data_IF_037353107429
#
_entry.id   IF_037353107429
#
_cell.length_a   1.000
_cell.length_b   1.000
_cell.length_c   1.000
_cell.angle_alpha   90.00
_cell.angle_beta   90.00
_cell.angle_gamma   90.00
#
_symmetry.space_group_name_H-M   'P 1'
#
loop_
_entity.id
_entity.type
_entity.pdbx_description
1 polymer ?
#
# COMPACT_ATOMS: atom_id res chain seq x y z
N UNK A 1 -9.63 -8.71 -13.35
CA UNK A 1 -9.53 -7.82 -12.13
C UNK A 1 -8.54 -6.96 -12.69
N UNK A 2 -8.39 -5.84 -11.72
CA UNK A 2 -7.39 -4.77 -11.88
C UNK A 2 -8.05 -3.94 -10.46
N UNK A 3 -7.37 -4.41 -9.25
CA UNK A 3 -7.26 -3.99 -7.75
C UNK A 3 -6.66 -2.68 -7.78
N UNK A 4 -6.98 -1.86 -7.08
CA UNK A 4 -5.84 -0.99 -6.26
C UNK A 4 -6.17 -0.97 -4.79
N UNK A 5 -5.35 -1.14 -3.93
CA UNK A 5 -5.39 -1.35 -2.70
C UNK A 5 -4.60 -0.15 -2.21
N UNK A 6 -5.11 0.72 -0.98
CA UNK A 6 -5.04 1.54 -0.39
C UNK A 6 -5.50 1.70 1.19
N UNK A 7 -4.10 2.48 2.24
CA UNK A 7 -4.63 2.71 3.46
C UNK A 7 -3.15 2.95 4.29
N UNK A 8 -3.06 2.75 5.30
CA UNK A 8 -2.42 2.79 6.94
C UNK A 8 -1.33 1.84 6.60
N UNK A 9 -0.03 1.97 6.69
CA UNK A 9 0.61 0.97 7.22
C UNK A 9 0.21 -0.13 8.11
N UNK A 10 0.20 -1.18 8.18
CA UNK A 10 -0.38 -2.22 9.04
C UNK A 10 -1.95 -2.54 8.89
N UNK A 11 -2.91 -1.33 8.12
CA UNK A 11 -4.01 -1.58 7.60
C UNK A 11 -4.57 -3.39 6.92
N UNK A 12 -3.39 -3.95 6.33
CA UNK A 12 -3.66 -5.49 5.88
C UNK A 12 -3.78 -5.43 4.73
N UNK A 13 -3.26 -4.50 3.72
CA UNK A 13 -3.30 -4.51 2.17
C UNK A 13 -2.17 -5.05 1.33
N UNK A 14 -1.11 -5.55 2.20
CA UNK A 14 -0.07 -6.44 1.47
C UNK A 14 -0.93 -8.37 1.33
N UNK A 15 -1.63 -7.92 2.68
CA UNK A 15 -2.22 -9.36 3.19
C UNK A 15 -3.40 -9.82 1.64
N UNK A 16 -4.43 -8.73 1.95
CA UNK A 16 -5.87 -8.98 0.99
C UNK A 16 -5.11 -9.35 -0.79
N UNK A 17 -3.66 -8.30 -1.02
CA UNK A 17 -3.48 -7.77 -2.17
C UNK A 17 -2.48 -9.09 -2.72
N UNK A 18 -1.91 -9.92 -1.87
CA UNK A 18 -1.33 -11.51 -1.99
C UNK A 18 -3.10 -12.60 -2.38
N UNK A 19 -3.90 -12.17 -1.50
CA UNK A 19 -5.03 -13.30 -1.55
C UNK A 19 -5.35 -13.21 -3.10
N UNK A 20 -6.01 -12.08 -3.11
CA UNK A 20 -6.40 -11.54 -4.57
C UNK A 20 -5.44 -11.68 -5.42
N UNK A 21 -4.38 -11.68 -5.38
CA UNK A 21 -3.53 -12.09 -6.95
C UNK A 21 -3.22 -13.53 -6.68
N UNK A 22 -3.10 -14.27 -6.01
CA UNK A 22 -3.41 -16.05 -5.74
C UNK A 22 -4.50 -16.29 -6.13
N UNK A 23 -5.89 -16.17 -5.90
CA UNK A 23 -7.13 -15.94 -5.77
C UNK A 23 -7.70 -16.03 -7.72
N UNK A 24 -7.07 -14.88 -8.38
CA UNK A 24 -7.23 -14.51 -9.69
C UNK A 24 -6.58 -14.65 -10.35
N UNK A 25 -5.23 -14.66 -10.04
CA UNK A 25 -4.24 -15.24 -11.04
C UNK A 25 -3.72 -13.63 -11.19
N UNK A 26 -3.88 -12.92 -10.67
CA UNK A 26 -3.61 -11.49 -11.22
C UNK A 26 -1.82 -11.34 -10.68
N UNK A 27 -1.08 -10.06 -11.46
CA UNK A 27 0.09 -9.52 -11.11
C UNK A 27 0.07 -9.02 -9.97
N UNK A 28 0.71 -8.86 -9.31
CA UNK A 28 1.06 -8.09 -8.00
C UNK A 28 1.87 -6.85 -7.85
N UNK A 29 1.84 -6.07 -7.47
CA UNK A 29 3.04 -4.80 -7.38
C UNK A 29 2.94 -4.76 -6.00
N UNK A 30 3.65 -4.43 -5.23
CA UNK A 30 3.79 -3.49 -3.79
C UNK A 30 4.36 -2.21 -4.07
N UNK A 31 3.69 -1.05 -4.28
CA UNK A 31 4.41 0.48 -4.19
C UNK A 31 5.58 0.46 -3.82
N UNK A 32 5.83 -0.07 -2.74
CA UNK A 32 7.20 0.03 -2.03
C UNK A 32 8.76 -0.59 -2.63
N UNK A 33 8.08 -1.46 -3.76
CA UNK A 33 9.39 -1.95 -4.65
C UNK A 33 9.95 -1.19 -6.01
N UNK A 34 9.04 -0.05 -6.15
CA UNK A 34 9.59 0.70 -7.06
C UNK A 34 9.50 2.48 -6.48
N UNK A 35 9.35 2.66 -5.98
CA UNK A 35 9.68 3.90 -4.60
C UNK A 35 10.85 4.00 -4.26
N UNK A 36 11.83 3.02 -4.03
CA UNK A 36 12.60 2.85 -3.41
C UNK A 36 13.86 1.81 -3.89
N UNK A 37 15.15 2.77 -3.60
CA UNK A 37 16.53 2.20 -4.55
C UNK A 37 16.38 0.40 -3.76
N UNK A 38 16.52 -0.64 -4.56
CA UNK A 38 16.53 -1.80 -4.07
C UNK A 38 18.14 -1.84 -3.66
N UNK A 39 18.01 -2.52 -1.95
CA UNK A 39 19.27 -2.53 -1.37
C UNK A 39 19.67 -1.50 -0.78
N UNK A 40 18.56 -0.41 -0.78
CA UNK A 40 19.21 1.13 -0.25
C UNK A 40 17.99 1.10 0.62
N UNK A 41 18.73 1.97 2.44
CA UNK A 41 17.41 1.78 3.20
C UNK A 41 16.91 3.68 3.23
N UNK A 42 15.69 3.71 2.81
CA UNK A 42 14.92 4.99 2.93
C UNK A 42 15.87 6.04 1.76
N UNK A 43 16.66 5.08 0.46
CA UNK A 43 16.41 6.23 -0.18
C UNK A 43 15.70 6.39 -1.81
N UNK A 44 15.07 7.25 -1.61
CA UNK A 44 14.03 7.38 -2.42
C UNK A 44 14.57 7.44 -4.38
N UNK A 45 13.41 6.78 -5.33
CA UNK A 45 13.88 6.65 -6.53
C UNK A 45 13.41 7.90 -7.31
N UNK A 46 13.58 8.65 -8.02
CA UNK A 46 13.13 10.05 -8.77
C UNK A 46 11.41 9.57 -9.45
N UNK A 47 10.86 10.40 -9.16
CA UNK A 47 9.41 9.96 -9.34
C UNK A 47 9.22 10.06 -10.74
N UNK A 48 10.10 10.55 -11.42
CA UNK A 48 9.25 10.33 -12.74
C UNK A 48 9.73 8.59 -13.24
N UNK A 49 11.08 8.08 -12.77
CA UNK A 49 11.24 6.61 -12.57
C UNK A 49 10.09 5.95 -11.93
N UNK A 50 9.93 6.08 -10.60
CA UNK A 50 8.79 5.73 -10.07
C UNK A 50 7.48 5.62 -10.92
N UNK A 51 7.14 6.48 -11.46
CA UNK A 51 5.96 6.84 -12.69
C UNK A 51 5.71 5.91 -13.85
N UNK A 52 6.78 5.94 -14.20
CA UNK A 52 7.35 5.05 -15.76
C UNK A 52 7.00 3.97 -15.41
N UNK A 53 7.84 3.08 -14.11
CA UNK A 53 7.85 1.50 -13.43
C UNK A 53 6.53 1.19 -13.48
N UNK A 54 5.62 2.32 -12.71
CA UNK A 54 4.32 1.96 -11.98
C UNK A 54 3.12 1.77 -13.69
N UNK A 55 3.42 2.57 -15.05
CA UNK A 55 2.47 3.11 -16.07
C UNK A 55 2.93 1.70 -16.74
N UNK A 56 4.27 1.28 -16.82
CA UNK A 56 5.11 -0.16 -17.68
C UNK A 56 4.39 -1.17 -17.35
N UNK A 57 3.95 -1.13 -15.51
CA UNK A 57 3.51 -2.60 -14.84
C UNK A 57 1.89 -2.83 -15.34
N UNK A 58 1.01 -1.28 -15.39
CA UNK A 58 -0.50 -1.58 -15.78
C UNK A 58 -0.25 -1.48 -16.83
N UNK A 59 0.12 -1.27 -18.26
CA UNK A 59 0.20 -1.52 -19.70
C UNK A 59 0.88 -3.57 -20.27
N UNK A 60 1.78 -3.39 -19.01
CA UNK A 60 1.71 -4.96 -19.16
C UNK A 60 1.01 -6.51 -19.03
N UNK A 61 -0.16 -5.83 -17.80
CA UNK A 61 -1.04 -6.87 -17.07
C UNK A 61 -2.18 -6.77 -17.31
N UNK A 62 -3.15 -7.42 -18.02
CA UNK A 62 -4.13 -7.60 -18.27
C UNK A 62 -5.20 -7.10 -16.97
N UNK A 63 -4.69 -7.80 -15.98
CA UNK A 63 -5.07 -8.00 -14.67
C UNK A 63 -3.97 -8.32 -13.38
N UNK A 64 -4.22 -7.51 -12.65
CA UNK A 64 -3.26 -6.81 -11.70
C UNK A 64 -4.01 -6.36 -9.76
N UNK A 65 -3.17 -6.69 -9.44
CA UNK A 65 -3.13 -6.00 -7.83
C UNK A 65 -2.01 -5.30 -7.98
N UNK A 66 -2.61 -3.82 -7.45
CA UNK A 66 -1.52 -2.75 -7.07
C UNK A 66 -1.69 -2.40 -5.33
N UNK A 67 -0.65 -2.18 -4.41
CA UNK A 67 -0.64 -1.69 -3.18
C UNK A 67 0.17 -0.83 -2.39
N UNK A 68 -0.28 0.28 -2.07
CA UNK A 68 0.82 0.66 -0.89
C UNK A 68 0.30 2.03 -0.30
N UNK A 69 0.37 2.70 0.01
CA UNK A 69 0.36 3.88 0.37
C UNK A 69 0.19 5.49 0.29
N UNK A 70 1.23 5.26 -1.05
CA UNK A 70 1.19 6.74 -1.32
C UNK A 70 0.32 7.05 -2.11
N UNK A 71 -0.50 8.21 -1.57
CA UNK A 71 -1.54 8.67 -2.41
C UNK A 71 -1.71 9.29 -3.28
N UNK A 72 -0.04 9.77 -3.56
CA UNK A 72 -0.48 10.65 -5.31
C UNK A 72 -0.12 9.25 -6.03
N UNK A 73 0.57 8.36 -5.83
CA UNK A 73 0.93 7.09 -7.08
C UNK A 73 -0.87 6.27 -7.26
N UNK A 74 -1.06 6.11 -5.71
CA UNK A 74 -2.78 5.66 -6.15
C UNK A 74 -3.62 6.42 -7.16
N UNK A 75 -3.95 7.87 -6.52
CA UNK A 75 -4.09 8.52 -7.53
C UNK A 75 -3.53 8.59 -9.08
N UNK A 76 -3.05 8.10 -9.59
CA UNK A 76 -2.05 8.33 -10.79
C UNK A 76 -2.39 6.55 -11.37
N UNK A 77 -2.25 5.58 -10.41
CA UNK A 77 -2.91 4.67 -11.02
C UNK A 77 -4.60 4.17 -11.07
N UNK A 78 -5.55 5.31 -10.28
CA UNK A 78 -6.46 5.00 -9.67
C UNK A 78 -7.39 4.72 -11.38
N UNK A 79 -7.36 5.80 -12.48
CA UNK A 79 -8.06 5.46 -13.92
C UNK A 79 -7.91 4.42 -14.15
N UNK A 80 -6.92 3.42 -14.05
CA UNK A 80 -6.83 2.16 -14.64
C UNK A 80 -7.46 0.87 -14.03
N UNK A 81 -7.81 0.77 -12.44
CA UNK A 81 -8.37 0.22 -11.46
C UNK A 81 -9.82 0.17 -12.30
N UNK A 82 -10.22 -1.37 -11.92
CA UNK A 82 -11.28 -1.81 -12.08
C UNK A 82 -12.46 -1.93 -10.83
N UNK A 83 -11.50 -1.33 -9.45
CA UNK A 83 -11.95 -1.87 -8.27
C UNK A 83 -11.06 -0.90 -7.41
N UNK A 84 -11.43 0.25 -6.55
CA UNK A 84 -10.56 0.58 -5.52
C UNK A 84 -10.87 0.51 -4.04
N UNK A 85 -9.81 -0.10 -3.77
CA UNK A 85 -10.08 -0.56 -2.12
C UNK A 85 -9.30 0.32 -1.04
N UNK A 86 -10.25 0.34 -0.17
CA UNK A 86 -9.68 1.28 0.81
C UNK A 86 -9.64 0.46 2.33
N UNK A 87 -8.78 0.23 2.55
CA UNK A 87 -7.81 -0.55 4.11
C UNK A 87 -8.06 0.53 5.28
N UNK A 88 -9.54 0.89 5.79
CA UNK A 88 -9.21 1.42 7.50
C UNK A 88 -9.56 0.75 8.51
N UNK A 89 -9.03 0.42 9.22
CA UNK A 89 -9.48 -0.47 10.59
C UNK A 89 -9.15 0.39 11.43
N UNK A 90 -8.97 1.00 11.56
CA UNK A 90 -8.27 2.63 12.20
C UNK A 90 -6.90 1.70 12.72
N UNK A 91 -6.44 3.16 13.81
CA UNK A 91 -5.06 3.41 14.68
C UNK A 91 -4.44 1.83 14.55
N UNK A 92 -5.44 1.75 16.10
CA UNK A 92 -5.00 0.18 17.26
C UNK A 92 -4.88 -1.28 16.49
N UNK A 93 -5.29 -1.33 15.39
CA UNK A 93 -5.76 -2.40 14.56
C UNK A 93 -4.40 -2.42 13.49
N UNK A 94 -4.18 -1.09 13.03
CA UNK A 94 -2.68 -0.79 12.34
C UNK A 94 -1.23 -1.13 13.66
N UNK A 95 -1.44 -0.14 14.33
CA UNK A 95 -0.38 -0.62 15.80
C UNK A 95 -0.21 -1.94 15.59
N UNK A 96 -0.93 -2.43 15.89
CA UNK A 96 -1.29 -4.03 16.66
C UNK A 96 -0.32 -4.76 15.68
N UNK A 97 -0.89 -4.62 14.35
CA UNK A 97 -0.49 -5.29 13.16
C UNK A 97 1.28 -5.10 12.80
N UNK A 98 1.48 -3.77 13.14
CA UNK A 98 2.88 -3.83 12.64
C UNK A 98 3.35 -4.20 13.85
N UNK A 99 3.41 -4.54 15.01
CA UNK A 99 3.99 -5.37 16.04
C UNK A 99 4.30 -6.79 15.90
N UNK A 100 3.14 -6.93 14.86
CA UNK A 100 3.60 -8.93 14.85
C UNK A 100 3.74 -8.67 12.97
N UNK A 101 4.34 -7.69 12.96
CA UNK A 101 4.89 -8.20 11.41
C UNK A 101 5.99 -9.08 11.09
N UNK A 102 6.33 -10.20 10.44
CA UNK A 102 7.14 -10.86 9.92
C UNK A 102 8.70 -10.06 9.95
N UNK A 103 9.59 -10.82 9.77
CA UNK A 103 10.78 -10.02 9.23
C UNK A 103 10.65 -10.32 7.66
N UNK A 104 10.92 -8.26 7.10
CA UNK A 104 11.17 -8.35 5.67
C UNK A 104 12.46 -8.09 5.16
N UNK A 105 13.13 -9.49 4.96
CA UNK A 105 14.07 -9.52 4.45
C UNK A 105 14.65 -8.78 3.13
N UNK A 106 13.24 -8.30 2.50
CA UNK A 106 13.57 -7.69 0.93
C UNK A 106 13.92 -5.96 1.61
N UNK A 107 13.48 -5.65 3.00
CA UNK A 107 13.87 -3.90 3.38
C UNK A 107 15.11 -4.03 4.35
N UNK A 108 14.80 -5.11 5.23
CA UNK A 108 15.81 -5.27 6.18
C UNK A 108 17.21 -6.49 5.89
N UNK A 109 18.44 -6.18 6.12
CA UNK A 109 19.55 -7.08 6.15
C UNK A 109 19.53 -8.22 7.74
N UNK A 110 18.43 -7.92 8.10
CA UNK A 110 17.96 -8.50 9.92
C UNK A 110 17.22 -8.04 10.32
N UNK A 111 16.59 -9.42 11.07
CA UNK A 111 15.20 -8.47 12.16
C UNK A 111 15.37 -7.70 13.22
N UNK A 112 16.73 -7.97 13.26
CA UNK A 112 17.04 -6.72 14.60
C UNK A 112 17.07 -5.28 14.16
N UNK A 113 17.24 -4.86 13.06
CA UNK A 113 17.41 -3.97 11.84
C UNK A 113 16.43 -3.28 12.09
N UNK A 114 14.92 -4.23 11.53
CA UNK A 114 13.99 -3.67 11.28
C UNK A 114 13.36 -3.49 12.61
N UNK A 115 13.13 -4.12 13.99
CA UNK A 115 12.95 -3.86 14.79
C UNK A 115 13.37 -2.27 15.62
N UNK A 116 14.54 -2.24 15.11
CA UNK A 116 15.23 -0.57 15.44
C UNK A 116 14.44 0.08 14.99
N UNK A 117 13.85 -0.05 13.67
CA UNK A 117 12.82 0.82 13.04
C UNK A 117 11.38 0.70 13.87
N UNK A 118 11.05 0.29 14.21
CA UNK A 118 9.58 -0.38 15.12
C UNK A 118 9.04 1.04 15.29
N UNK A 119 9.80 1.70 16.52
CA UNK A 119 9.47 2.92 17.32
C UNK A 119 8.91 3.62 16.25
N UNK A 120 10.32 4.55 15.39
CA UNK A 120 9.85 5.52 14.29
C UNK A 120 8.51 4.85 13.52
N UNK A 121 8.25 3.55 12.84
CA UNK A 121 7.39 2.99 12.22
C UNK A 121 5.76 3.08 12.92
N UNK A 122 5.11 3.52 14.61
CA UNK A 122 4.61 3.08 15.16
C UNK A 122 4.38 4.68 15.58
N UNK A 123 5.39 5.21 15.59
CA UNK A 123 4.83 6.63 16.01
C UNK A 123 4.42 7.71 14.34
N UNK A 124 4.84 7.10 13.30
CA UNK A 124 4.43 7.37 11.62
C UNK A 124 3.15 6.72 11.77
N UNK A 125 2.72 5.69 12.09
CA UNK A 125 1.35 4.81 11.86
C UNK A 125 0.43 6.07 12.59
N UNK A 126 0.89 6.49 13.83
CA UNK A 126 -0.26 6.89 14.83
C UNK A 126 -0.70 8.25 13.74
N UNK A 127 0.42 8.68 13.41
CA UNK A 127 0.25 10.55 13.20
C UNK A 127 -0.50 10.24 11.60
N UNK A 128 -1.48 9.08 11.29
CA UNK A 128 -1.81 8.75 9.59
C UNK A 128 -3.37 9.93 9.81
N UNK A 129 -3.97 9.95 11.16
CA UNK A 129 -5.19 10.57 11.11
C UNK A 129 -5.17 11.82 11.06
N UNK A 130 -3.61 12.70 11.33
CA UNK A 130 -3.25 13.72 12.08
C UNK A 130 -2.75 14.73 11.07
N UNK A 131 -1.47 14.02 10.39
CA UNK A 131 -0.96 14.46 9.37
C UNK A 131 -1.90 14.83 7.79
N UNK A 132 -0.95 16.05 7.23
CA UNK A 132 -1.96 16.59 5.60
C UNK A 132 -0.72 16.81 4.51
N UNK A 133 -0.64 15.08 4.10
CA UNK A 133 0.51 14.31 3.25
C UNK A 133 -0.44 13.56 2.50
N UNK A 134 0.79 13.14 1.59
CA UNK A 134 -0.16 12.16 0.70
C UNK A 134 0.07 10.98 1.08
N UNK A 135 0.54 10.22 2.50
CA UNK A 135 -0.10 8.74 3.46
C UNK A 135 -0.94 9.02 4.18
N UNK A 136 -1.16 10.33 4.09
CA UNK A 136 -2.31 10.83 5.78
C UNK A 136 -3.89 9.94 5.19
N UNK A 137 -4.53 9.94 6.28
CA UNK A 137 -5.87 10.13 5.98
C UNK A 137 -6.95 10.77 5.17
N UNK A 138 -6.32 11.96 5.40
CA UNK A 138 -7.15 12.94 4.16
C UNK A 138 -6.76 12.85 3.17
N UNK A 139 -5.47 12.41 2.60
CA UNK A 139 -5.53 12.19 1.09
C UNK A 139 -6.07 11.00 0.52
N UNK A 140 -6.09 9.86 1.08
CA UNK A 140 -6.87 8.88 1.24
C UNK A 140 -8.42 8.63 1.45
N UNK A 141 -8.82 9.22 1.86
CA UNK A 141 -10.31 10.02 1.69
C UNK A 141 -10.80 10.70 1.02
N UNK A 142 -10.10 11.57 0.55
CA UNK A 142 -9.64 12.69 -0.36
C UNK A 142 -10.22 11.74 -1.87
N UNK A 143 -9.13 10.98 -1.93
CA UNK A 143 -8.83 10.13 -3.39
C UNK A 143 -10.10 9.09 -3.14
N UNK A 144 -10.43 8.63 -2.13
CA UNK A 144 -11.81 7.40 -1.86
C UNK A 144 -12.91 8.17 -2.41
N UNK A 145 -13.26 9.22 -1.76
CA UNK A 145 -14.54 10.15 -2.51
C UNK A 145 -14.43 10.57 -3.61
N UNK A 146 -13.38 10.87 -4.24
CA UNK A 146 -13.40 11.45 -5.55
C UNK A 146 -14.08 10.32 -6.42
N UNK A 147 -13.26 9.03 -6.22
CA UNK A 147 -13.26 7.84 -7.25
C UNK A 147 -15.00 7.82 -7.84
N UNK A 148 -15.25 7.77 -9.10
CA UNK A 148 -16.36 7.44 -9.59
C UNK A 148 -16.93 5.77 -10.01
N UNK A 149 -15.51 5.14 -10.07
CA UNK A 149 -15.94 3.76 -10.34
C UNK A 149 -16.63 2.97 -8.96
N UNK A 150 -16.17 1.58 -9.03
CA UNK A 150 -16.23 0.56 -7.99
C UNK A 150 -15.36 0.92 -6.77
N UNK A 151 -15.89 0.85 -5.86
CA UNK A 151 -14.95 1.20 -4.53
C UNK A 151 -15.67 0.88 -3.27
N UNK A 152 -14.60 -0.03 -2.61
CA UNK A 152 -15.13 -0.57 -1.48
C UNK A 152 -14.12 -0.36 0.00
N UNK A 153 -14.73 0.33 1.08
CA UNK A 153 -13.91 1.03 2.37
C UNK A 153 -14.18 -0.12 3.42
N UNK A 154 -12.82 -0.86 3.94
CA UNK A 154 -12.91 -2.38 5.03
C UNK A 154 -12.70 -1.81 6.23
N UNK A 155 -13.63 -2.13 6.97
CA UNK A 155 -13.01 -1.89 8.08
C UNK A 155 -12.93 -2.82 9.07
N UNK A 156 -12.33 -3.83 8.58
CA UNK A 156 -12.18 -5.39 8.93
C UNK A 156 -11.30 -5.89 7.97
N UNK A 157 -10.35 -6.85 7.99
CA UNK A 157 -9.99 -6.79 6.67
C UNK A 157 -11.20 -8.37 6.35
N UNK A 158 -11.43 -8.21 4.98
CA UNK A 158 -12.36 -9.27 4.22
C UNK A 158 -11.75 -10.77 4.40
N UNK A 159 -12.76 -11.79 4.65
CA UNK A 159 -12.66 -13.05 4.51
C UNK A 159 -12.59 -13.43 3.08
N UNK A 160 -11.69 -14.02 2.39
CA UNK A 160 -11.70 -14.72 0.90
C UNK A 160 -12.41 -15.58 1.02
N UNK A 161 -13.39 -16.14 0.84
CA UNK A 161 -13.94 -17.29 0.67
C UNK A 161 -13.88 -18.42 -0.76
#
# INVERSE_FOLDING_TARGET
MRALIFGNSGSGKSTLAKRLAARHGCAHLDLDTIVWEPGRIAEARPMERVLADLDAFIAQHDAWVIEGCYGDLVEHAAHACTELLFLNPGREACLANNRRRPWEPHKYDSPAKQDAMLDNLQAWVSGYYERDDAWSYAAHRRLFDAHAGEKTEYTTLPAMD
#
